data_IF_830699353142
#
_entry.id   IF_830699353142
#
_cell.length_a   1.000
_cell.length_b   1.000
_cell.length_c   1.000
_cell.angle_alpha   90.00
_cell.angle_beta   90.00
_cell.angle_gamma   90.00
#
_symmetry.space_group_name_H-M   'P 1'
#
loop_
_entity.id
_entity.type
_entity.pdbx_description
1 polymer ?
#
# COMPACT_ATOMS: atom_id res chain seq x y z
N UNK A 1 7.46 41.41 -7.74
CA UNK A 1 7.47 40.07 -7.09
C UNK A 1 6.70 40.02 -6.38
N UNK A 2 5.06 38.83 -6.81
CA UNK A 2 3.88 39.26 -6.05
C UNK A 2 4.54 37.53 -5.06
N UNK A 3 5.08 37.41 -3.70
CA UNK A 3 4.97 36.63 -3.04
C UNK A 3 3.41 35.96 -2.53
N UNK A 4 2.88 35.09 -3.67
CA UNK A 4 1.39 34.03 -3.42
C UNK A 4 1.94 33.19 -2.02
N UNK A 5 1.17 33.58 -1.13
CA UNK A 5 1.30 32.64 0.10
C UNK A 5 0.75 31.50 -0.04
N UNK A 6 1.37 30.12 0.27
CA UNK A 6 0.75 29.37 0.35
C UNK A 6 -0.94 29.02 0.36
N UNK A 7 -1.45 29.80 1.38
CA UNK A 7 -2.78 30.03 1.99
C UNK A 7 -3.76 30.59 0.80
N UNK A 8 -2.71 31.72 -0.56
CA UNK A 8 -3.95 32.02 -0.99
C UNK A 8 -4.00 31.01 -2.36
N UNK A 9 -3.34 30.15 -2.62
CA UNK A 9 -3.95 28.92 -3.42
C UNK A 9 -4.44 28.41 -3.08
N UNK A 10 -4.66 27.53 -1.74
CA UNK A 10 -5.98 27.33 -1.13
C UNK A 10 -7.11 27.95 -0.96
N UNK A 11 -7.00 28.74 -1.07
CA UNK A 11 -8.29 29.54 -0.95
C UNK A 11 -8.45 29.66 -2.17
N UNK A 12 -7.95 30.06 -3.33
CA UNK A 12 -8.51 29.90 -4.67
C UNK A 12 -9.08 28.90 -5.50
N UNK A 13 -8.28 27.84 -4.73
CA UNK A 13 -8.43 26.02 -4.66
C UNK A 13 -9.56 26.06 -4.30
N UNK A 14 -10.35 26.21 -3.45
CA UNK A 14 -11.50 25.92 -2.41
C UNK A 14 -12.56 26.89 -3.35
N UNK A 15 -12.59 27.84 -3.37
CA UNK A 15 -13.16 28.97 -4.65
C UNK A 15 -13.19 28.57 -6.07
N UNK A 16 -12.80 27.63 -6.71
CA UNK A 16 -12.71 27.34 -8.07
C UNK A 16 -13.76 25.71 -7.38
N UNK A 17 -13.64 24.89 -6.81
CA UNK A 17 -13.97 23.77 -6.33
C UNK A 17 -14.96 23.71 -5.60
N UNK A 18 -15.97 25.10 -5.07
CA UNK A 18 -17.19 25.62 -5.05
C UNK A 18 -18.00 26.27 -5.57
N UNK A 19 -17.49 26.21 -7.06
CA UNK A 19 -18.18 26.91 -8.54
C UNK A 19 -18.55 25.99 -9.92
N UNK A 20 -17.72 24.66 -9.29
CA UNK A 20 -17.63 23.94 -10.80
C UNK A 20 -17.37 22.15 -10.04
N UNK A 21 -16.66 22.09 -11.94
CA UNK A 21 -16.15 20.65 -11.45
C UNK A 21 -15.11 20.40 -10.41
N UNK A 22 -15.33 19.15 -9.95
CA UNK A 22 -14.19 18.98 -8.89
C UNK A 22 -12.81 18.57 -9.81
N UNK A 23 -11.39 19.64 -9.73
CA UNK A 23 -10.76 18.87 -9.71
C UNK A 23 -10.18 17.52 -9.02
N UNK A 24 -9.27 16.96 -9.94
CA UNK A 24 -8.40 15.42 -9.74
C UNK A 24 -7.94 15.62 -8.82
N UNK A 25 -7.59 15.04 -7.37
CA UNK A 25 -7.04 15.37 -6.38
C UNK A 25 -4.97 14.91 -6.71
N UNK A 26 -4.99 13.68 -8.06
CA UNK A 26 -3.76 14.03 -8.95
C UNK A 26 -3.30 15.68 -9.73
N UNK A 27 -4.20 16.25 -10.09
CA UNK A 27 -3.70 17.23 -10.81
C UNK A 27 -3.82 19.04 -9.62
N UNK A 28 -4.48 18.46 -8.30
CA UNK A 28 -3.91 19.21 -7.30
C UNK A 28 -2.29 18.82 -6.55
N UNK A 29 -2.07 17.79 -6.61
CA UNK A 29 -1.08 17.43 -5.98
C UNK A 29 0.08 18.25 -7.17
N UNK A 30 -0.32 17.59 -8.28
CA UNK A 30 0.50 18.28 -9.29
C UNK A 30 1.17 19.83 -9.67
N UNK A 31 -0.16 20.70 -9.17
CA UNK A 31 -0.30 21.53 -9.05
C UNK A 31 0.94 22.34 -7.80
N UNK A 32 0.44 21.99 -6.41
CA UNK A 32 1.47 21.75 -5.40
C UNK A 32 2.77 22.14 -5.71
N UNK A 33 3.20 20.38 -5.92
CA UNK A 33 4.73 20.48 -6.82
C UNK A 33 5.04 21.21 -7.06
N UNK A 34 4.61 21.58 -8.25
CA UNK A 34 5.07 22.51 -9.16
C UNK A 34 5.51 24.01 -9.02
N UNK A 35 4.08 24.54 -8.62
CA UNK A 35 4.53 25.66 -7.60
C UNK A 35 6.35 25.44 -6.45
N UNK A 36 6.53 24.44 -6.34
CA UNK A 36 7.74 24.61 -5.08
C UNK A 36 9.07 23.78 -5.80
N UNK A 37 8.78 23.92 -7.24
CA UNK A 37 9.87 23.32 -7.98
C UNK A 37 10.30 24.51 -8.65
N UNK A 38 12.20 24.80 -8.71
CA UNK A 38 12.25 26.31 -9.79
C UNK A 38 12.31 26.21 -10.82
N UNK A 39 12.31 27.16 -11.64
CA UNK A 39 11.65 27.42 -13.08
C UNK A 39 13.03 26.03 -14.04
N UNK A 40 14.17 26.70 -13.24
CA UNK A 40 15.46 25.69 -13.89
C UNK A 40 14.98 23.85 -14.21
N UNK A 41 14.36 23.33 -13.36
CA UNK A 41 13.93 22.33 -13.03
C UNK A 41 12.96 21.78 -13.62
N UNK A 42 11.59 22.47 -13.92
CA UNK A 42 10.05 22.35 -14.06
C UNK A 42 9.89 21.33 -15.41
N UNK A 43 10.90 21.58 -16.40
CA UNK A 43 10.53 20.80 -17.64
C UNK A 43 10.87 19.48 -17.42
N UNK A 44 12.03 19.08 -16.55
CA UNK A 44 12.88 18.08 -16.46
C UNK A 44 11.55 17.19 -15.25
N UNK A 45 10.91 17.63 -14.15
CA UNK A 45 10.25 17.20 -13.19
C UNK A 45 8.58 16.75 -13.92
N UNK A 46 8.20 18.14 -14.91
CA UNK A 46 6.88 18.28 -15.51
C UNK A 46 7.26 16.76 -16.36
N UNK A 47 8.02 16.59 -17.40
CA UNK A 47 8.26 15.00 -18.11
C UNK A 47 8.20 13.94 -17.37
N UNK A 48 8.86 13.61 -16.26
CA UNK A 48 9.18 12.61 -15.02
C UNK A 48 7.14 12.41 -14.23
N UNK A 49 6.62 13.50 -14.01
CA UNK A 49 5.20 13.52 -13.58
C UNK A 49 4.55 12.85 -15.14
N UNK A 50 4.22 13.27 -16.35
CA UNK A 50 3.82 12.94 -17.39
C UNK A 50 4.15 11.38 -17.93
N UNK A 51 5.27 10.92 -17.25
CA UNK A 51 5.42 9.27 -17.76
C UNK A 51 4.97 8.86 -16.96
N UNK A 52 5.33 8.88 -15.13
CA UNK A 52 4.23 8.90 -14.00
C UNK A 52 2.80 7.86 -14.32
N UNK A 53 2.18 9.17 -14.81
CA UNK A 53 0.61 8.84 -15.53
C UNK A 53 0.87 7.73 -16.25
N UNK A 54 0.87 7.81 -17.18
CA UNK A 54 1.67 6.91 -18.31
C UNK A 54 1.67 5.60 -17.56
N UNK A 55 2.90 5.37 -17.07
CA UNK A 55 3.70 3.90 -16.05
C UNK A 55 1.85 3.53 -15.03
N UNK A 56 1.83 4.55 -14.56
CA UNK A 56 0.08 4.02 -13.69
C UNK A 56 -0.85 3.95 -13.90
N UNK A 57 -0.89 4.20 -15.77
CA UNK A 57 -2.20 4.21 -16.59
C UNK A 57 -3.65 4.55 -15.66
N UNK A 58 -3.51 5.54 -14.93
CA UNK A 58 -4.43 6.01 -14.25
C UNK A 58 -4.38 6.12 -13.02
N UNK A 59 -3.84 4.84 -12.41
CA UNK A 59 -4.05 4.72 -10.94
C UNK A 59 -3.12 5.23 -10.27
N UNK A 60 -2.00 6.52 -10.44
CA UNK A 60 -1.32 7.31 -9.79
C UNK A 60 -1.28 7.55 -8.58
N UNK A 61 -2.93 8.02 -8.03
CA UNK A 61 -3.22 8.45 -6.63
C UNK A 61 -3.11 7.29 -5.75
N UNK A 62 -3.41 6.08 -5.96
CA UNK A 62 -3.46 4.82 -5.42
C UNK A 62 -1.77 4.35 -5.06
N UNK A 63 -1.24 4.44 -6.28
CA UNK A 63 -0.09 4.73 -5.87
C UNK A 63 0.76 4.95 -5.04
N UNK A 64 0.73 6.61 -5.24
CA UNK A 64 1.42 8.13 -4.47
C UNK A 64 0.78 7.29 -2.70
N UNK A 65 -0.08 6.83 -2.84
CA UNK A 65 -0.80 6.19 -1.59
C UNK A 65 -0.41 5.46 -0.98
N UNK A 66 0.15 4.38 -1.66
CA UNK A 66 0.90 3.22 -1.16
C UNK A 66 1.98 3.84 -0.94
N UNK A 67 3.21 4.34 -2.14
CA UNK A 67 4.13 4.90 -1.74
C UNK A 67 4.44 5.55 -0.18
N UNK A 68 3.37 6.81 0.00
CA UNK A 68 3.22 7.73 1.30
C UNK A 68 3.41 6.92 2.18
N UNK A 69 2.75 5.88 2.21
CA UNK A 69 2.51 4.87 3.90
C UNK A 69 3.93 3.65 3.83
N UNK A 70 4.56 3.26 2.65
CA UNK A 70 5.46 2.34 2.58
C UNK A 70 6.57 3.02 3.14
N UNK A 71 7.12 4.43 2.78
CA UNK A 71 8.23 5.23 2.41
C UNK A 71 8.22 6.06 3.29
N UNK A 72 6.95 7.30 3.60
CA UNK A 72 7.30 8.68 4.11
C UNK A 72 6.78 8.80 5.35
N UNK A 73 6.14 7.66 5.89
CA UNK A 73 5.09 7.36 7.09
C UNK A 73 3.98 8.18 7.49
N UNK A 74 3.41 8.68 6.12
CA UNK A 74 2.33 9.35 6.12
C UNK A 74 1.12 8.69 6.14
N UNK A 75 0.05 8.16 7.18
CA UNK A 75 -1.01 7.44 7.62
C UNK A 75 -2.19 8.58 7.03
N UNK A 76 -1.76 9.54 6.58
CA UNK A 76 -3.59 10.16 6.55
C UNK A 76 -4.37 9.67 4.85
N UNK A 77 -5.52 9.33 5.65
CA UNK A 77 -6.27 9.34 3.98
C UNK A 77 -6.69 11.05 3.52
N UNK A 78 -6.38 10.71 2.33
CA UNK A 78 -6.77 12.10 1.29
C UNK A 78 -5.26 12.76 1.75
N UNK A 79 -5.19 13.00 0.21
CA UNK A 79 -4.49 14.30 -0.16
C UNK A 79 -4.93 15.28 -0.23
N UNK A 80 -5.45 15.59 1.05
CA UNK A 80 -6.53 16.98 1.05
C UNK A 80 -5.54 18.51 0.83
N UNK A 81 -5.87 19.29 0.96
CA UNK A 81 -4.84 20.37 0.45
C UNK A 81 -4.28 20.95 2.17
N UNK A 82 -5.71 20.60 3.02
CA UNK A 82 -4.73 20.57 4.74
C UNK A 82 -4.08 19.88 5.44
N UNK A 83 -3.78 19.03 4.65
CA UNK A 83 -2.62 18.07 4.84
C UNK A 83 -1.47 18.05 4.24
N UNK A 84 -1.30 18.73 3.16
CA UNK A 84 -0.17 19.10 2.41
C UNK A 84 0.85 19.59 3.28
N UNK A 85 0.86 20.83 4.38
CA UNK A 85 1.90 21.45 5.14
C UNK A 85 2.11 20.09 6.17
N UNK A 86 1.65 18.79 6.59
CA UNK A 86 2.11 17.83 6.80
C UNK A 86 3.29 16.79 6.30
N UNK A 87 3.17 17.08 5.12
CA UNK A 87 3.17 16.16 4.14
C UNK A 87 4.79 16.88 4.02
N UNK A 88 4.88 17.98 3.53
CA UNK A 88 5.71 18.85 3.22
C UNK A 88 6.95 18.33 4.31
N UNK A 89 6.60 18.83 5.78
CA UNK A 89 7.60 18.34 6.76
C UNK A 89 8.23 16.58 6.66
N UNK A 90 7.33 15.96 6.76
CA UNK A 90 7.18 15.02 6.62
C UNK A 90 8.43 14.29 5.30
N UNK A 91 7.69 14.80 4.25
CA UNK A 91 9.22 14.93 2.98
C UNK A 91 10.56 15.70 3.68
N UNK A 92 10.66 16.60 3.99
CA UNK A 92 11.73 17.57 4.25
C UNK A 92 12.31 16.31 5.74
N UNK A 93 11.76 16.18 6.54
CA UNK A 93 12.19 15.32 7.51
C UNK A 93 12.86 13.91 6.82
N UNK A 94 12.15 13.11 5.85
CA UNK A 94 12.40 11.81 5.22
C UNK A 94 14.08 11.87 4.19
N UNK A 95 13.86 13.16 3.42
CA UNK A 95 14.91 13.21 2.30
C UNK A 95 16.02 14.00 2.85
N UNK A 96 15.98 14.54 4.05
CA UNK A 96 17.16 15.37 4.84
C UNK A 96 17.46 16.42 4.36
N UNK A 97 16.14 17.62 3.55
CA UNK A 97 16.77 18.75 2.88
C UNK A 97 15.66 19.47 3.95
N UNK A 98 16.34 20.79 3.88
CA UNK A 98 16.00 22.21 4.48
C UNK A 98 15.20 22.63 3.34
N UNK A 99 15.28 22.94 1.71
CA UNK A 99 14.25 23.13 0.49
C UNK A 99 12.85 22.05 0.80
N UNK A 100 12.12 22.61 0.33
CA UNK A 100 10.79 21.78 0.01
C UNK A 100 10.90 21.17 -1.18
N UNK A 101 11.12 22.19 -2.62
CA UNK A 101 11.47 22.01 -3.89
C UNK A 101 12.46 21.14 -3.96
N UNK A 102 13.57 20.67 -3.09
CA UNK A 102 14.55 19.76 -3.47
C UNK A 102 13.93 18.54 -2.71
N UNK A 103 13.27 18.40 -1.40
CA UNK A 103 12.33 17.18 -1.09
C UNK A 103 11.13 16.51 -2.07
N UNK A 104 10.72 17.50 -2.89
CA UNK A 104 9.65 17.23 -3.84
C UNK A 104 10.47 16.97 -5.07
N UNK A 105 11.11 16.99 -5.56
CA UNK A 105 12.14 16.26 -6.80
C UNK A 105 12.61 14.94 -6.01
N UNK A 106 13.22 15.08 -4.76
CA UNK A 106 13.52 13.43 -4.31
C UNK A 106 12.53 12.61 -4.45
N UNK A 107 10.98 12.55 -3.76
CA UNK A 107 9.89 12.34 -4.08
C UNK A 107 9.67 11.50 -5.29
N UNK A 108 9.44 12.61 -6.55
CA UNK A 108 9.11 13.00 -7.99
C UNK A 108 10.31 11.31 -8.29
N UNK A 109 11.59 11.37 -7.58
CA UNK A 109 12.60 10.59 -8.56
C UNK A 109 12.35 9.20 -7.44
N UNK A 110 11.58 9.11 -6.46
CA UNK A 110 12.18 7.93 -5.79
C UNK A 110 10.50 7.00 -6.32
N UNK A 111 9.66 8.19 -6.56
CA UNK A 111 8.09 7.20 -7.48
C UNK A 111 8.80 6.84 -8.47
N UNK A 112 9.22 7.47 -9.34
CA UNK A 112 9.68 7.27 -10.91
C UNK A 112 10.60 5.58 -10.77
N UNK A 113 11.84 5.27 -9.53
CA UNK A 113 12.58 4.33 -9.87
C UNK A 113 11.45 3.29 -9.49
N UNK A 114 10.48 3.91 -8.27
CA UNK A 114 9.69 2.35 -7.95
C UNK A 114 8.46 1.94 -8.34
N UNK A 115 8.03 2.89 -9.52
CA UNK A 115 6.92 3.07 -10.38
C UNK A 115 6.34 1.10 -10.76
N UNK A 116 7.73 0.52 -11.57
CA UNK A 116 7.46 -0.40 -12.16
C UNK A 116 7.07 -2.13 -10.67
N UNK A 117 7.99 -1.77 -9.77
CA UNK A 117 7.83 -2.34 -8.81
C UNK A 117 6.11 -2.31 -8.37
N UNK A 118 5.38 -1.40 -8.13
CA UNK A 118 4.17 -1.54 -7.95
C UNK A 118 3.08 -2.11 -9.04
N UNK A 119 3.18 -1.78 -10.37
CA UNK A 119 2.99 -2.20 -11.42
C UNK A 119 3.07 -4.16 -11.00
N UNK A 120 4.20 -4.71 -10.72
CA UNK A 120 4.42 -5.89 -10.58
C UNK A 120 3.17 -6.41 -10.15
N UNK A 121 3.45 -5.94 -8.76
CA UNK A 121 2.65 -6.20 -7.67
C UNK A 121 1.00 -6.27 -8.18
N UNK A 122 0.65 -5.29 -8.74
CA UNK A 122 -0.93 -4.86 -9.16
C UNK A 122 -1.37 -5.71 -10.36
N UNK A 123 -0.47 -5.67 -11.06
CA UNK A 123 -0.25 -6.59 -12.35
C UNK A 123 -0.80 -8.10 -12.28
N UNK A 124 -2.23 -8.37 -12.63
CA UNK A 124 -2.13 -10.24 -12.74
C UNK A 124 -0.99 -10.99 -13.43
N UNK A 125 0.05 -10.08 -14.11
CA UNK A 125 1.06 -10.82 -14.62
C UNK A 125 2.41 -11.04 -13.84
N UNK A 126 2.04 -11.29 -11.95
CA UNK A 126 2.84 -11.70 -10.96
C UNK A 126 3.52 -12.59 -11.53
N UNK A 127 3.81 -13.19 -12.80
CA UNK A 127 4.83 -13.91 -13.24
C UNK A 127 6.07 -13.91 -13.46
N UNK A 128 6.32 -12.97 -12.76
CA UNK A 128 8.06 -12.27 -12.82
C UNK A 128 8.38 -12.46 -11.74
N UNK A 129 7.78 -12.85 -10.79
CA UNK A 129 8.17 -13.76 -9.66
C UNK A 129 8.80 -15.15 -9.57
N UNK A 130 7.56 -15.65 -10.47
CA UNK A 130 7.61 -17.40 -10.92
C UNK A 130 7.70 -18.46 -9.56
N UNK A 131 6.63 -17.59 -8.78
CA UNK A 131 6.21 -18.25 -7.23
C UNK A 131 5.10 -18.45 -7.13
N UNK A 132 4.37 -19.99 -7.64
CA UNK A 132 3.15 -20.07 -6.90
C UNK A 132 2.18 -19.94 -5.91
N UNK A 133 3.50 -20.18 -4.43
CA UNK A 133 3.32 -19.70 -3.54
C UNK A 133 2.75 -17.85 -2.99
N UNK A 134 3.83 -17.17 -3.70
CA UNK A 134 3.34 -15.95 -3.94
C UNK A 134 2.02 -15.69 -4.99
N UNK A 135 2.07 -15.81 -6.21
CA UNK A 135 0.63 -15.84 -6.73
C UNK A 135 -0.70 -16.05 -6.01
N UNK A 136 -0.61 -16.78 -5.06
CA UNK A 136 -1.89 -17.63 -4.42
C UNK A 136 -1.74 -16.80 -3.63
N UNK A 137 -1.41 -16.49 -2.75
CA UNK A 137 -1.21 -15.49 -1.55
C UNK A 137 -1.71 -13.78 -2.30
N UNK A 138 -1.28 -13.69 -2.99
CA UNK A 138 -1.86 -12.19 -3.60
C UNK A 138 -3.11 -12.00 -4.27
N UNK A 139 -2.79 -12.98 -4.53
CA UNK A 139 -4.68 -13.61 -5.56
C UNK A 139 -5.67 -13.00 -4.58
N UNK A 140 -5.44 -14.16 -3.19
CA UNK A 140 -6.45 -14.39 -2.22
C UNK A 140 -6.72 -12.96 -1.09
N UNK A 141 -5.67 -12.09 -1.31
CA UNK A 141 -5.54 -10.70 -0.93
C UNK A 141 -6.65 -10.04 -1.89
N UNK A 142 -6.68 -10.29 -2.73
CA UNK A 142 -7.08 -9.44 -3.94
C UNK A 142 -8.68 -9.77 -4.17
N UNK A 143 -9.02 -11.05 -3.99
CA UNK A 143 -10.04 -11.74 -4.18
C UNK A 143 -11.14 -11.11 -2.89
N UNK A 144 -10.72 -11.03 -1.56
CA UNK A 144 -11.28 -10.30 -0.67
C UNK A 144 -11.11 -8.88 -0.71
N UNK A 145 -10.52 -8.25 -1.51
CA UNK A 145 -10.41 -6.80 -1.49
C UNK A 145 -9.52 -6.13 -0.12
N UNK A 146 -8.42 -7.16 0.20
CA UNK A 146 -7.87 -6.47 1.40
C UNK A 146 -6.53 -5.45 0.89
N UNK A 147 -6.85 -4.32 0.79
CA UNK A 147 -6.46 -3.33 1.19
C UNK A 147 -5.07 -2.73 1.82
N UNK A 148 -5.12 -2.96 2.46
CA UNK A 148 -4.21 -2.81 4.39
C UNK A 148 -2.98 -2.90 3.88
N UNK A 149 -3.09 -4.75 3.41
CA UNK A 149 -1.73 -4.88 3.19
C UNK A 149 -0.45 -4.86 2.16
N UNK A 150 -1.21 -3.57 1.27
CA UNK A 150 -0.78 -3.28 0.15
C UNK A 150 0.25 -2.49 0.69
N UNK A 151 0.38 -1.21 1.05
CA UNK A 151 2.17 -0.82 1.55
C UNK A 151 3.20 -1.68 2.27
N UNK A 152 2.66 -2.46 2.73
CA UNK A 152 3.48 -3.29 3.39
C UNK A 152 4.26 -4.35 2.68
N UNK A 153 3.59 -5.09 1.71
CA UNK A 153 4.11 -5.95 0.69
C UNK A 153 4.54 -5.22 -0.25
N UNK A 154 4.52 -3.92 -1.40
CA UNK A 154 5.10 -2.89 -1.93
C UNK A 154 6.53 -2.99 -0.90
N UNK A 155 6.59 -2.30 -0.10
CA UNK A 155 7.64 -2.41 0.81
C UNK A 155 8.63 -3.72 0.54
N UNK A 156 8.24 -4.95 1.17
CA UNK A 156 8.46 -6.03 0.95
C UNK A 156 9.18 -6.49 -0.42
N UNK A 157 8.11 -6.18 -1.38
CA UNK A 157 8.85 -6.36 -2.81
C UNK A 157 10.12 -5.52 -3.32
N UNK A 158 9.74 -4.13 -2.78
CA UNK A 158 11.16 -3.31 -3.01
C UNK A 158 12.43 -3.45 -2.92
N UNK A 159 12.39 -4.81 -0.87
CA UNK A 159 13.42 -4.89 -0.16
C UNK A 159 14.04 -6.32 -1.25
N UNK A 160 12.88 -7.11 -1.47
CA UNK A 160 13.69 -8.01 -2.53
C UNK A 160 14.67 -7.73 -3.83
N UNK A 161 13.73 -6.73 -4.63
CA UNK A 161 14.53 -6.46 -5.71
C UNK A 161 15.66 -5.71 -5.55
N UNK A 162 16.10 -5.19 -4.36
CA UNK A 162 17.08 -4.45 -3.91
C UNK A 162 18.46 -5.71 -3.77
N UNK A 163 17.92 -6.40 -3.13
CA UNK A 163 18.50 -7.60 -3.20
C UNK A 163 18.84 -7.81 -1.47
N UNK A 164 18.15 -7.09 -0.62
CA UNK A 164 18.59 -7.22 0.56
C UNK A 164 17.32 -8.64 1.25
N UNK A 165 16.37 -9.12 0.23
CA UNK A 165 15.68 -10.08 0.58
C UNK A 165 15.27 -11.09 -0.21
N UNK A 166 15.49 -12.38 0.48
CA UNK A 166 15.07 -13.25 -0.74
C UNK A 166 13.95 -14.11 -0.96
N UNK A 167 13.89 -14.56 -2.23
CA UNK A 167 12.44 -15.17 -2.22
C UNK A 167 11.52 -15.97 -1.62
N UNK A 168 11.80 -16.75 -0.40
CA UNK A 168 11.18 -17.40 0.25
C UNK A 168 10.83 -16.62 1.73
N UNK A 169 11.51 -15.26 2.12
CA UNK A 169 11.21 -14.38 3.06
C UNK A 169 9.98 -13.19 2.45
N UNK A 170 10.04 -13.03 1.07
CA UNK A 170 8.75 -12.44 0.08
C UNK A 170 7.81 -12.77 0.27
N UNK A 171 7.85 -14.50 0.35
CA UNK A 171 6.94 -15.21 -0.08
C UNK A 171 5.82 -15.33 1.56
N UNK A 172 7.10 -15.30 2.50
CA UNK A 172 6.52 -15.72 3.99
C UNK A 172 6.00 -14.35 4.91
N UNK A 173 6.77 -13.16 4.47
CA UNK A 173 5.69 -11.76 4.56
C UNK A 173 4.49 -11.64 3.79
N UNK A 174 4.08 -12.07 2.31
CA UNK A 174 2.49 -11.97 1.89
C UNK A 174 2.07 -13.06 2.42
N UNK A 175 2.36 -14.43 2.95
CA UNK A 175 1.87 -15.69 3.32
C UNK A 175 1.08 -15.32 4.78
N UNK A 176 2.21 -14.16 5.51
CA UNK A 176 1.35 -13.80 6.94
C UNK A 176 0.95 -12.81 7.28
N UNK A 177 0.70 -11.73 5.85
CA UNK A 177 -0.30 -10.60 5.50
C UNK A 177 -1.90 -11.23 5.23
N UNK A 178 -1.55 -11.81 4.33
CA UNK A 178 -2.87 -13.04 4.00
C UNK A 178 -3.58 -13.69 5.19
N UNK A 179 -2.69 -14.79 6.07
CA UNK A 179 -3.11 -15.56 7.57
C UNK A 179 -3.75 -14.26 8.30
N UNK A 180 -2.83 -13.48 8.10
CA UNK A 180 -3.46 -12.29 9.69
C UNK A 180 -4.77 -11.39 9.41
N UNK A 181 -4.81 -11.20 7.89
CA UNK A 181 -6.09 -10.41 7.36
C UNK A 181 -7.09 -11.50 7.67
N UNK A 182 -7.16 -12.54 6.59
CA UNK A 182 -8.00 -13.72 6.89
C UNK A 182 -8.92 -14.43 8.01
N UNK A 183 -7.86 -14.33 9.34
CA UNK A 183 -8.17 -14.59 10.35
C UNK A 183 -8.76 -13.98 11.44
N UNK A 184 -7.99 -12.41 11.05
CA UNK A 184 -8.60 -11.08 11.98
C UNK A 184 -10.07 -11.18 11.72
N UNK A 185 -10.15 -10.56 10.10
CA UNK A 185 -11.25 -9.87 9.73
C UNK A 185 -12.32 -10.78 9.27
N UNK A 186 -11.97 -11.82 8.75
CA UNK A 186 -12.74 -12.51 7.85
C UNK A 186 -13.52 -14.14 8.87
N UNK A 187 -12.24 -14.35 9.87
CA UNK A 187 -13.04 -15.40 10.37
C UNK A 187 -13.51 -14.98 11.69
N UNK A 188 -12.85 -13.82 12.27
CA UNK A 188 -13.40 -13.35 13.27
C UNK A 188 -13.79 -12.58 13.43
N UNK A 189 -14.61 -11.81 12.39
CA UNK A 189 -15.24 -10.73 12.36
C UNK A 189 -15.19 -9.59 12.94
N UNK A 190 -13.72 -9.41 13.02
CA UNK A 190 -12.74 -8.06 13.88
C UNK A 190 -13.28 -6.26 12.92
N UNK A 191 -13.09 -5.49 13.26
CA UNK A 191 -13.06 -4.24 12.82
C UNK A 191 -11.82 -3.99 11.75
N UNK A 192 -11.89 -3.70 11.05
CA UNK A 192 -10.61 -3.27 9.71
C UNK A 192 -10.22 -2.34 10.82
N UNK A 193 -10.55 -1.20 11.74
CA UNK A 193 -9.53 -0.43 12.34
C UNK A 193 -8.54 -0.83 13.16
N UNK A 194 -8.57 -1.91 13.75
CA UNK A 194 -7.49 -3.00 14.81
C UNK A 194 -6.33 -3.12 13.78
N UNK A 195 -7.49 -4.12 12.73
CA UNK A 195 -5.86 -4.72 11.79
C UNK A 195 -5.12 -3.41 11.08
N UNK A 196 -5.52 -1.84 10.81
CA UNK A 196 -4.72 -1.13 10.25
C UNK A 196 -3.51 -1.07 11.23
N UNK A 197 -4.05 -0.23 12.67
CA UNK A 197 -3.13 -0.06 13.60
C UNK A 197 -2.11 -1.44 13.69
N UNK A 198 -2.27 -2.61 13.35
CA UNK A 198 -1.11 -3.71 13.18
C UNK A 198 -0.40 -3.16 12.00
N UNK A 199 -0.62 -2.99 11.12
CA UNK A 199 0.01 -2.47 9.55
C UNK A 199 0.86 -1.52 9.88
N UNK A 200 0.22 -0.12 10.80
CA UNK A 200 1.21 1.08 10.89
C UNK A 200 1.97 0.22 12.27
N UNK A 201 1.90 -0.13 13.12
CA UNK A 201 2.70 -0.27 13.97
C UNK A 201 4.28 -1.54 13.81
N UNK A 202 3.95 -2.25 12.38
CA UNK A 202 4.89 -3.02 12.09
C UNK A 202 5.76 -2.22 10.99
N UNK A 203 5.14 -0.94 10.13
CA UNK A 203 5.49 -0.04 9.39
C UNK A 203 6.49 0.60 9.94
N UNK A 204 5.71 1.46 11.55
CA UNK A 204 6.58 2.09 11.91
C UNK A 204 7.67 1.38 12.78
N UNK A 205 7.89 0.31 12.77
CA UNK A 205 9.03 -0.52 13.35
C UNK A 205 9.86 -0.60 11.98
N UNK A 206 9.25 -0.63 11.11
CA UNK A 206 10.12 -0.63 9.61
C UNK A 206 11.20 0.69 9.64
N UNK A 207 10.27 1.77 10.05
CA UNK A 207 11.23 2.85 9.74
C UNK A 207 12.07 3.53 10.83
N UNK A 208 11.74 2.58 12.45
CA UNK A 208 12.90 3.08 13.20
C UNK A 208 14.01 2.54 13.71
N UNK A 209 13.78 1.03 13.16
CA UNK A 209 15.04 -0.09 13.50
C UNK A 209 15.50 -0.82 12.02
N UNK A 210 14.87 -0.33 10.96
CA UNK A 210 14.90 -0.95 10.14
C UNK A 210 14.42 -2.48 9.17
N UNK A 211 14.39 -3.14 8.06
CA UNK A 211 13.50 -3.50 7.59
C UNK A 211 13.73 -5.17 8.29
N UNK A 212 12.84 -5.47 8.95
CA UNK A 212 13.20 -7.40 10.02
C UNK A 212 11.86 -8.11 9.73
N UNK A 213 12.41 -9.41 8.55
CA UNK A 213 10.97 -10.41 8.81
C UNK A 213 10.57 -11.04 9.51
N UNK A 214 11.37 -11.18 10.56
CA UNK A 214 10.93 -12.10 11.78
C UNK A 214 9.99 -11.05 12.75
N UNK A 215 10.70 -9.66 13.17
CA UNK A 215 9.96 -8.96 13.73
C UNK A 215 8.70 -8.23 13.15
N UNK A 216 8.17 -8.24 11.59
CA UNK A 216 6.69 -8.40 11.20
C UNK A 216 6.33 -9.36 11.30
N UNK A 217 6.29 -10.51 11.18
CA UNK A 217 6.00 -12.02 11.03
C UNK A 217 5.52 -11.96 12.98
N UNK A 218 6.51 -11.52 13.90
CA UNK A 218 6.05 -11.81 15.37
C UNK A 218 5.13 -10.96 15.99
N UNK A 219 5.36 -9.29 15.00
CA UNK A 219 3.83 -8.32 15.03
C UNK A 219 2.66 -8.66 15.15
N UNK A 220 2.43 -9.48 14.32
CA UNK A 220 1.27 -10.19 14.09
C UNK A 220 0.67 -11.46 14.37
N UNK A 221 1.73 -12.23 14.67
CA UNK A 221 1.34 -13.37 15.75
C UNK A 221 0.87 -12.39 16.85
N UNK A 222 1.89 -11.89 17.75
CA UNK A 222 1.36 -11.05 18.69
C UNK A 222 0.23 -10.01 18.78
N UNK A 223 -0.26 -9.23 17.63
CA UNK A 223 -1.48 -8.77 17.56
C UNK A 223 -2.58 -9.57 17.55
N UNK A 224 -2.71 -10.74 17.12
CA UNK A 224 -3.60 -11.84 17.16
C UNK A 224 -3.73 -12.41 18.39
N UNK A 225 -2.62 -12.52 19.70
CA UNK A 225 -2.98 -13.28 20.87
C UNK A 225 -3.63 -12.64 21.39
N UNK A 226 -2.88 -10.99 21.38
CA UNK A 226 -3.54 -9.70 22.45
C UNK A 226 -5.16 -10.06 22.06
N UNK A 227 -5.10 -9.89 20.24
CA UNK A 227 -6.99 -9.92 20.21
C UNK A 227 -8.01 -11.17 20.56
N UNK A 228 -7.32 -12.24 21.69
CA UNK A 228 -7.75 -13.66 21.66
C UNK A 228 -7.79 -14.54 20.48
N UNK A 229 -7.19 -13.99 19.78
CA UNK A 229 -7.19 -14.69 18.10
C UNK A 229 -6.48 -16.15 18.30
N UNK A 230 -6.20 -17.32 18.56
CA UNK A 230 -5.64 -18.54 18.39
C UNK A 230 -5.89 -19.58 17.84
N UNK A 231 -5.09 -20.71 17.78
CA UNK A 231 -5.26 -21.50 16.56
C UNK A 231 -6.85 -22.28 17.25
N UNK A 232 -6.84 -22.59 17.97
CA UNK A 232 -8.45 -23.16 19.06
C UNK A 232 -9.66 -22.05 18.17
N UNK A 233 -9.65 -20.77 18.07
CA UNK A 233 -10.90 -20.29 17.83
C UNK A 233 -10.51 -20.41 16.43
N UNK A 234 -9.68 -20.11 15.66
CA UNK A 234 -9.56 -20.35 14.37
C UNK A 234 -10.25 -21.46 13.79
N UNK A 235 -9.88 -22.64 14.33
CA UNK A 235 -10.46 -24.08 13.76
C UNK A 235 -11.92 -23.95 14.49
N UNK A 236 -12.36 -23.25 15.22
CA UNK A 236 -13.79 -23.25 15.41
C UNK A 236 -14.64 -22.82 14.70
N UNK A 237 -13.92 -21.71 14.23
CA UNK A 237 -14.59 -19.97 13.42
C UNK A 237 -14.59 -20.97 11.92
N UNK A 238 -13.57 -22.04 10.90
CA UNK A 238 -13.48 -22.38 10.17
C UNK A 238 -14.70 -23.66 10.19
N UNK A 239 -15.12 -24.31 11.23
CA UNK A 239 -15.55 -25.03 11.35
C UNK A 239 -17.37 -24.61 11.17
N UNK A 240 -17.31 -23.59 11.62
CA UNK A 240 -18.78 -23.32 12.29
C UNK A 240 -19.03 -21.92 10.65
N UNK A 241 -17.84 -21.78 9.85
CA UNK A 241 -17.92 -21.05 8.56
C UNK A 241 -18.92 -21.70 7.36
N UNK A 242 -20.27 -20.51 7.62
CA UNK A 242 -21.16 -21.53 6.79
C UNK A 242 -21.25 -20.11 5.63
N UNK A 243 -20.89 -20.08 4.72
CA UNK A 243 -21.10 -18.75 3.69
C UNK A 243 -21.15 -18.83 2.10
N UNK A 244 -22.36 -18.37 1.93
CA UNK A 244 -22.64 -18.46 0.80
C UNK A 244 -23.50 -16.91 0.43
N UNK A 245 -24.27 -16.76 1.71
CA UNK A 245 -25.02 -15.34 1.49
C UNK A 245 -24.69 -14.34 0.55
N UNK A 246 -23.43 -13.77 0.57
CA UNK A 246 -23.33 -12.72 0.08
C UNK A 246 -21.74 -12.90 -0.78
N UNK A 247 -21.67 -11.77 -1.49
CA UNK A 247 -20.07 -11.62 -2.46
C UNK A 247 -19.03 -12.13 -1.10
N UNK A 248 -19.01 -11.62 -0.23
CA UNK A 248 -17.94 -11.69 0.14
C UNK A 248 -17.84 -13.11 1.12
N UNK A 249 -18.76 -13.52 1.59
CA UNK A 249 -18.75 -14.64 1.94
C UNK A 249 -18.89 -16.12 1.24
N UNK A 250 -18.77 -16.17 -0.28
CA UNK A 250 -18.65 -16.55 -1.29
C UNK A 250 -16.65 -16.26 -1.79
N UNK A 251 -16.88 -15.10 -1.65
CA UNK A 251 -15.07 -15.17 -1.91
C UNK A 251 -13.98 -15.75 -0.68
N UNK A 252 -14.76 -15.58 0.74
CA UNK A 252 -13.61 -16.38 1.87
C UNK A 252 -14.19 -18.08 1.37
N UNK A 253 -15.17 -18.14 1.08
CA UNK A 253 -15.66 -19.87 0.86
C UNK A 253 -14.34 -20.29 -0.61
N UNK A 254 -14.29 -19.72 -1.52
CA UNK A 254 -13.53 -19.88 -2.40
C UNK A 254 -12.14 -20.22 -1.48
N UNK A 255 -11.65 -19.23 -0.67
CA UNK A 255 -10.40 -19.08 -0.63
C UNK A 255 -10.45 -20.18 0.26
N UNK A 256 -10.55 -20.70 1.42
CA UNK A 256 -10.91 -21.87 2.35
C UNK A 256 -11.01 -23.07 1.49
N UNK A 257 -11.55 -23.50 0.30
CA UNK A 257 -11.49 -24.44 -0.05
C UNK A 257 -10.17 -24.75 -1.26
N UNK A 258 -9.67 -23.65 -1.85
CA UNK A 258 -8.61 -23.56 -2.58
C UNK A 258 -7.08 -23.64 -1.81
N UNK A 259 -7.54 -22.96 -0.15
CA UNK A 259 -5.61 -23.32 0.79
C UNK A 259 -6.40 -24.89 1.06
N UNK A 260 -7.58 -25.82 1.28
CA UNK A 260 -7.56 -26.88 1.38
C UNK A 260 -6.61 -27.60 -0.04
N UNK A 261 -7.21 -27.71 -1.11
CA UNK A 261 -6.79 -28.02 -2.53
C UNK A 261 -5.08 -27.79 -2.50
N UNK A 262 -4.65 -26.64 -2.65
CA UNK A 262 -3.19 -26.32 -2.31
C UNK A 262 -2.31 -26.66 -1.34
N UNK A 263 -2.19 -27.06 -0.35
CA UNK A 263 -2.30 -28.02 0.80
C UNK A 263 -1.71 -29.26 0.77
N UNK A 264 -3.13 -30.29 -0.36
CA UNK A 264 -3.30 -31.41 -0.98
C UNK A 264 -2.31 -31.70 -2.00
N UNK A 265 -1.99 -30.66 -2.58
CA UNK A 265 -1.40 -30.80 -4.28
C UNK A 265 -0.34 -30.03 -4.29
N UNK A 266 0.59 -30.55 -4.91
CA UNK A 266 2.17 -29.61 -5.53
C UNK A 266 1.90 -28.53 -6.41
N UNK A 267 0.85 -27.76 -5.83
CA UNK A 267 1.32 -26.35 -6.89
C UNK A 267 0.66 -26.11 -7.68
N UNK A 268 -0.94 -26.88 -8.37
CA UNK A 268 -1.56 -26.43 -9.89
C UNK A 268 -3.17 -25.46 -9.03
N UNK A 269 -3.30 -25.25 -8.62
CA UNK A 269 -4.37 -24.44 -8.82
C UNK A 269 -4.88 -23.71 -9.95
N UNK A 270 -6.30 -23.96 -10.41
CA UNK A 270 -6.37 -23.48 -11.69
C UNK A 270 -7.97 -22.50 -10.97
N UNK A 271 -8.14 -21.65 -11.06
CA UNK A 271 -9.11 -20.25 -10.28
C UNK A 271 -9.77 -20.00 -11.33
N UNK A 272 -9.75 -20.48 -12.32
CA UNK A 272 -10.62 -20.52 -13.66
C UNK A 272 -11.80 -21.00 -13.51
N UNK A 273 -12.08 -22.09 -12.43
CA UNK A 273 -13.37 -23.35 -12.85
C UNK A 273 -13.71 -22.82 -10.83
#
# INVERSE_FOLDING_TARGET
>A
MCVFSSLSFIEIFESINSKGKQLDQIDLIKSYIFQNITEKDYDTYLEKWGDLIKKTADNLEDYMYVFLKAYIKYYRVGLSAKYFRTLDYTLMQYYKQDDLGEALKKFIDDLEQKVENYNIMNNKSSYLINSPKFKYYTDCLKLLEYEHPSPLIFRTYCEYKDNDLDKKDLTNVIKTCFSYMFSFQTLSNRDSKDSIKAFETIMNNIFENGYNVNDIISEFENNLIINGINSEIIEININNYIGYSDKGERAASRVLLSAYEFSNETGKIDYDK
#
